data_IF_869374798497
#
_entry.id   IF_869374798497
#
_cell.length_a   1.000
_cell.length_b   1.000
_cell.length_c   1.000
_cell.angle_alpha   90.00
_cell.angle_beta   90.00
_cell.angle_gamma   90.00
#
_symmetry.space_group_name_H-M   'P 1'
#
loop_
_entity.id
_entity.type
_entity.pdbx_description
1 polymer ?
#
# COMPACT_ATOMS: atom_id res chain seq x y z
N UNK A 1 64.76 2.23 52.51
CA UNK A 1 63.33 1.28 52.91
C UNK A 1 62.75 1.65 53.83
N UNK A 2 61.32 1.62 53.13
CA UNK A 2 59.64 1.79 53.64
C UNK A 2 58.93 2.07 52.45
N UNK A 3 58.92 1.02 51.69
CA UNK A 3 57.58 0.73 50.70
C UNK A 3 56.26 1.09 51.28
N UNK A 4 56.07 2.17 51.39
CA UNK A 4 54.14 2.38 51.05
C UNK A 4 53.49 1.73 50.22
N UNK A 5 52.60 0.81 50.62
CA UNK A 5 51.38 0.05 49.82
C UNK A 5 50.45 0.98 49.10
N UNK A 6 50.42 0.79 47.49
CA UNK A 6 49.18 0.72 46.97
C UNK A 6 48.15 -0.04 47.44
N UNK A 7 46.69 0.84 47.54
CA UNK A 7 45.75 0.49 48.06
C UNK A 7 44.86 0.98 46.59
N UNK A 8 44.93 0.36 45.47
CA UNK A 8 44.25 0.70 43.95
C UNK A 8 42.65 0.28 44.74
N UNK A 9 41.88 1.23 44.98
CA UNK A 9 40.65 1.18 45.29
C UNK A 9 39.60 0.55 43.93
N UNK A 10 39.63 0.04 43.39
CA UNK A 10 38.67 -0.71 42.40
C UNK A 10 37.75 -0.79 43.02
N UNK A 11 36.50 -0.05 42.72
CA UNK A 11 35.02 0.11 42.78
C UNK A 11 34.83 -0.94 42.13
N UNK A 12 33.71 -1.54 43.16
CA UNK A 12 32.96 -2.93 41.96
C UNK A 12 31.84 -2.27 41.14
N UNK A 13 32.02 -1.96 39.81
CA UNK A 13 31.05 -1.92 38.99
C UNK A 13 30.44 -2.72 38.67
N UNK A 14 29.22 -2.67 39.67
CA UNK A 14 27.94 -3.84 39.37
C UNK A 14 26.91 -3.74 37.67
N UNK A 15 27.39 -4.63 37.10
CA UNK A 15 26.89 -4.44 35.40
C UNK A 15 25.14 -4.54 35.80
N UNK A 16 24.21 -3.50 35.69
CA UNK A 16 22.47 -3.71 35.41
C UNK A 16 22.62 -4.32 34.18
N UNK A 17 22.23 -5.49 34.47
CA UNK A 17 21.70 -6.36 33.02
C UNK A 17 20.29 -5.19 33.28
N UNK A 18 19.82 -4.94 32.03
CA UNK A 18 18.90 -4.22 31.96
C UNK A 18 17.56 -5.15 30.75
N UNK A 19 16.43 -5.29 31.82
CA UNK A 19 15.74 -6.48 31.07
C UNK A 19 14.77 -5.56 30.42
N UNK A 20 15.04 -5.55 28.95
CA UNK A 20 14.19 -4.91 28.27
C UNK A 20 12.62 -5.80 27.94
N UNK A 21 11.71 -5.22 28.11
CA UNK A 21 10.48 -5.88 28.49
C UNK A 21 10.19 -5.97 26.53
N UNK A 22 9.54 -7.48 26.30
CA UNK A 22 8.84 -7.61 25.04
C UNK A 22 7.98 -6.22 24.81
N UNK A 23 8.13 -5.97 23.30
CA UNK A 23 7.28 -4.87 23.03
C UNK A 23 5.60 -5.58 22.52
N UNK A 24 4.57 -5.42 23.54
CA UNK A 24 3.39 -5.76 22.55
C UNK A 24 2.89 -4.66 22.04
N UNK A 25 1.93 -5.33 20.87
CA UNK A 25 0.84 -4.41 20.00
C UNK A 25 -0.12 -3.94 20.74
N UNK A 26 -0.08 -2.59 20.95
CA UNK A 26 -1.20 -2.35 21.72
C UNK A 26 -2.43 -2.18 21.04
N UNK A 27 -2.76 -2.14 19.43
CA UNK A 27 -3.79 -2.00 18.79
C UNK A 27 -3.78 -3.21 17.74
N UNK A 28 -5.09 -3.51 17.63
CA UNK A 28 -5.32 -4.77 16.66
C UNK A 28 -4.30 -4.24 15.01
N UNK A 29 -4.51 -5.63 14.28
CA UNK A 29 -4.26 -5.05 12.91
C UNK A 29 -5.49 -4.53 12.01
N UNK A 30 -5.23 -3.19 11.86
CA UNK A 30 -5.80 -2.85 10.91
C UNK A 30 -5.83 -3.43 9.68
N UNK A 31 -6.81 -3.82 9.06
CA UNK A 31 -7.19 -4.34 7.51
C UNK A 31 -6.78 -3.27 6.66
N UNK A 32 -5.83 -3.75 5.83
CA UNK A 32 -4.88 -2.95 4.57
C UNK A 32 -6.27 -2.98 4.00
N UNK A 33 -6.35 -1.59 3.50
CA UNK A 33 -7.40 -1.27 2.25
C UNK A 33 -6.47 -2.42 0.92
N UNK A 34 -7.30 -2.88 0.11
CA UNK A 34 -6.56 -3.21 -0.83
C UNK A 34 -6.36 -2.14 -1.87
N UNK A 35 -4.87 -2.84 -2.24
CA UNK A 35 -4.21 -1.55 -3.27
C UNK A 35 -5.09 -0.68 -4.17
N UNK A 36 -5.40 0.24 -4.59
CA UNK A 36 -5.98 0.50 -5.16
C UNK A 36 -5.66 1.10 -6.85
N UNK A 37 -5.78 0.46 -8.04
CA UNK A 37 -5.10 0.78 -9.42
C UNK A 37 -4.38 1.75 -9.54
N UNK A 38 -3.28 2.41 -10.06
CA UNK A 38 -2.86 3.27 -10.33
C UNK A 38 -3.44 4.17 -11.48
N UNK A 39 -3.65 2.97 -12.29
CA UNK A 39 -4.28 3.56 -13.42
C UNK A 39 -5.41 3.08 -14.10
N UNK A 40 -6.55 3.67 -13.84
CA UNK A 40 -8.09 3.17 -13.69
C UNK A 40 -8.53 3.75 -14.93
N UNK A 41 -10.08 3.69 -15.32
CA UNK A 41 -11.11 4.01 -15.32
C UNK A 41 -12.48 4.30 -14.77
N UNK A 42 -13.67 5.05 -14.51
CA UNK A 42 -14.67 4.98 -13.88
C UNK A 42 -15.75 4.93 -14.82
N UNK A 43 -16.65 3.24 -13.76
CA UNK A 43 -17.51 2.69 -14.18
C UNK A 43 -18.69 2.60 -13.37
N UNK A 44 -20.10 3.40 -13.55
CA UNK A 44 -21.16 2.87 -12.50
C UNK A 44 -20.37 2.31 -11.07
N UNK A 45 -19.91 3.06 -11.24
CA UNK A 45 -18.83 3.79 -9.20
C UNK A 45 -17.93 2.48 -9.34
N UNK A 46 -16.96 2.01 -10.21
CA UNK A 46 -16.27 1.33 -10.31
C UNK A 46 -14.83 1.92 -10.88
N UNK A 47 -14.04 1.27 -10.15
CA UNK A 47 -13.07 1.74 -10.93
C UNK A 47 -12.16 0.31 -11.83
N UNK A 48 -11.80 0.58 -12.98
CA UNK A 48 -11.59 -0.41 -14.05
C UNK A 48 -10.14 -0.23 -14.36
N UNK A 49 -9.24 -1.52 -14.43
CA UNK A 49 -8.00 -1.19 -14.13
C UNK A 49 -7.73 -0.59 -15.40
N UNK A 50 -6.48 -0.26 -16.22
CA UNK A 50 -6.33 -0.44 -17.55
C UNK A 50 -6.15 -1.52 -18.45
N UNK A 51 -6.47 -1.64 -19.90
CA UNK A 51 -6.47 -2.86 -20.63
C UNK A 51 -7.85 -4.01 -20.20
N UNK A 52 -8.50 -3.26 -19.03
CA UNK A 52 -10.52 -4.22 -18.66
C UNK A 52 -10.98 -3.69 -19.91
N UNK A 53 -12.05 -4.25 -20.19
CA UNK A 53 -13.07 -3.94 -21.66
C UNK A 53 -14.62 -3.61 -20.53
N UNK A 54 -15.29 -2.67 -20.45
CA UNK A 54 -16.43 -3.07 -19.31
C UNK A 54 -17.48 -1.94 -20.58
N UNK A 55 -18.83 -2.25 -20.45
CA UNK A 55 -19.79 -1.90 -21.35
C UNK A 55 -20.13 -0.01 -20.93
N UNK A 56 -20.03 0.99 -22.02
CA UNK A 56 -20.00 2.30 -21.43
C UNK A 56 -21.18 2.76 -22.13
N UNK A 57 -21.93 3.82 -21.36
CA UNK A 57 -22.79 4.73 -21.97
C UNK A 57 -22.37 5.44 -23.10
N UNK A 58 -22.79 5.72 -24.24
CA UNK A 58 -22.56 6.69 -25.20
C UNK A 58 -23.86 7.11 -25.47
N UNK A 59 -23.71 8.37 -26.53
CA UNK A 59 -24.57 8.84 -27.19
C UNK A 59 -25.58 7.86 -27.99
N UNK A 60 -25.03 6.77 -28.59
CA UNK A 60 -25.22 6.09 -29.68
C UNK A 60 -25.80 4.69 -29.05
N UNK A 61 -25.97 4.57 -27.58
CA UNK A 61 -26.42 3.33 -27.02
C UNK A 61 -25.16 2.68 -26.08
N UNK A 62 -25.15 1.64 -25.57
CA UNK A 62 -24.12 1.19 -24.90
C UNK A 62 -23.11 0.08 -25.71
N UNK A 63 -22.13 0.44 -25.41
CA UNK A 63 -20.78 0.15 -26.25
C UNK A 63 -19.83 -0.21 -25.77
N UNK A 64 -19.05 -1.41 -26.42
CA UNK A 64 -18.07 -1.78 -25.65
C UNK A 64 -16.77 -0.99 -25.94
N UNK A 65 -16.31 -0.42 -24.40
CA UNK A 65 -14.88 0.60 -24.14
C UNK A 65 -13.49 -0.30 -23.80
N UNK A 66 -13.00 -0.14 -24.04
CA UNK A 66 -11.57 -0.75 -23.21
C UNK A 66 -10.57 0.88 -22.66
N UNK A 67 -10.28 0.82 -21.56
CA UNK A 67 -10.14 1.46 -20.50
C UNK A 67 -8.54 1.20 -20.62
N UNK A 68 -7.90 2.78 -21.04
CA UNK A 68 -6.69 2.82 -21.87
C UNK A 68 -6.50 4.56 -21.68
N UNK A 69 -5.11 4.52 -22.33
CA UNK A 69 -4.74 6.02 -22.52
C UNK A 69 -4.99 6.96 -23.58
N UNK A 70 -5.98 7.77 -23.37
CA UNK A 70 -6.42 8.59 -24.67
C UNK A 70 -6.04 10.24 -24.36
N UNK A 71 -5.43 10.63 -25.23
CA UNK A 71 -4.68 12.09 -24.85
C UNK A 71 -3.95 12.10 -23.64
N UNK A 72 -3.11 11.44 -23.35
CA UNK A 72 -2.20 10.75 -22.15
C UNK A 72 -3.09 11.40 -20.71
N UNK A 73 -4.33 10.75 -20.71
CA UNK A 73 -5.10 10.48 -20.05
C UNK A 73 -5.68 9.13 -19.57
N UNK A 74 -6.33 8.48 -18.46
CA UNK A 74 -7.09 7.13 -18.89
C UNK A 74 -8.50 7.55 -18.96
N UNK A 75 -8.69 6.99 -19.80
CA UNK A 75 -10.14 7.59 -20.46
C UNK A 75 -10.91 5.81 -21.15
N UNK A 76 -11.84 6.22 -22.07
CA UNK A 76 -12.69 5.31 -23.07
C UNK A 76 -12.30 4.71 -24.35
N UNK A 77 -11.56 3.83 -24.73
CA UNK A 77 -11.23 3.99 -25.93
C UNK A 77 -12.27 3.14 -26.46
N UNK A 78 -13.53 3.72 -27.04
CA UNK A 78 -14.63 3.66 -27.29
C UNK A 78 -15.11 2.55 -28.90
N UNK A 79 -15.35 1.47 -28.75
CA UNK A 79 -15.64 0.63 -29.59
C UNK A 79 -16.32 0.75 -29.90
N UNK A 80 -17.13 0.37 -31.62
CA UNK A 80 -18.36 0.17 -32.77
C UNK A 80 -19.04 -0.75 -31.99
N UNK A 81 -18.24 -1.85 -31.30
CA UNK A 81 -19.16 -3.11 -31.05
C UNK A 81 -20.08 -3.18 -29.42
N UNK A 82 -21.40 -3.73 -30.45
CA UNK A 82 -22.78 -2.79 -29.33
C UNK A 82 -21.93 -4.31 -27.67
N UNK A 83 -22.56 -3.74 -26.67
CA UNK A 83 -22.32 -4.32 -25.36
C UNK A 83 -23.41 -5.55 -25.95
N UNK A 84 -22.70 -6.90 -25.28
CA UNK A 84 -22.94 -8.51 -25.42
C UNK A 84 -24.58 -7.80 -24.66
N UNK A 85 -25.27 -9.02 -24.89
CA UNK A 85 -27.40 -8.82 -23.97
C UNK A 85 -26.92 -10.07 -23.11
N UNK A 86 -27.57 -9.72 -22.31
CA UNK A 86 -27.11 -10.76 -20.50
C UNK A 86 -27.89 -11.96 -20.57
#
# INVERSE_FOLDING_TARGET
MGLAMLVLAFGSQTLRAQTVAPATAIDPPRLAQAPEPLCFCWNEGRKITEGATACIRTSQGRRLGRCGRVINMMSWEISETPCPES
#
